data_IF_860958204403
#
_entry.id   IF_860958204403
#
_cell.length_a   1.000
_cell.length_b   1.000
_cell.length_c   1.000
_cell.angle_alpha   90.00
_cell.angle_beta   90.00
_cell.angle_gamma   90.00
#
_symmetry.space_group_name_H-M   'P 1'
#
loop_
_entity.id
_entity.type
_entity.pdbx_description
1 polymer ?
#
# COMPACT_ATOMS: atom_id res chain seq x y z
N UNK A 1 -56.34 15.76 2.83
CA UNK A 1 -56.10 17.08 2.47
C UNK A 1 -55.36 16.94 1.05
N UNK A 2 -56.08 17.83 0.24
CA UNK A 2 -55.86 17.55 -1.47
C UNK A 2 -54.39 17.71 -1.77
N UNK A 3 -53.47 18.56 -1.23
CA UNK A 3 -51.98 18.59 -1.45
C UNK A 3 -51.30 17.33 -1.22
N UNK A 4 -51.50 16.30 0.40
CA UNK A 4 -50.39 15.36 0.28
C UNK A 4 -50.53 14.28 -0.91
N UNK A 5 -51.74 13.87 -1.50
CA UNK A 5 -51.82 13.02 -3.27
C UNK A 5 -50.65 13.84 -4.16
N UNK A 6 -50.58 15.26 -4.80
CA UNK A 6 -49.88 15.71 -5.17
C UNK A 6 -48.15 15.97 -5.04
N UNK A 7 -48.48 16.48 -3.62
CA UNK A 7 -46.58 16.22 -2.98
C UNK A 7 -46.15 14.82 -2.96
N UNK A 8 -46.85 13.71 -2.84
CA UNK A 8 -46.83 11.96 -2.70
C UNK A 8 -45.99 12.01 -4.73
N UNK A 9 -47.24 11.75 -5.46
CA UNK A 9 -46.47 11.95 -6.69
C UNK A 9 -45.47 12.72 -7.38
N UNK A 10 -45.19 14.20 -6.73
CA UNK A 10 -44.13 14.72 -7.01
C UNK A 10 -42.51 14.46 -6.33
N UNK A 11 -42.83 13.74 -5.54
CA UNK A 11 -41.70 12.80 -5.02
C UNK A 11 -41.39 11.62 -5.54
N UNK A 12 -42.39 10.65 -5.57
CA UNK A 12 -42.48 9.74 -6.72
C UNK A 12 -42.03 10.07 -8.45
N UNK A 13 -42.25 11.26 -8.87
CA UNK A 13 -41.35 11.96 -10.31
C UNK A 13 -40.16 12.25 -9.83
N UNK A 14 -39.78 12.60 -9.02
CA UNK A 14 -38.43 12.97 -8.40
C UNK A 14 -37.34 11.40 -8.88
N UNK A 15 -38.06 10.62 -7.70
CA UNK A 15 -37.54 9.83 -6.88
C UNK A 15 -36.83 9.07 -8.83
N UNK A 16 -38.30 8.68 -9.81
CA UNK A 16 -37.76 8.29 -10.82
C UNK A 16 -37.06 8.89 -12.03
N UNK A 17 -37.00 10.16 -12.10
CA UNK A 17 -36.11 10.88 -12.18
C UNK A 17 -34.52 10.56 -11.84
N UNK A 18 -34.40 10.79 -10.60
CA UNK A 18 -32.95 9.74 -10.08
C UNK A 18 -32.79 8.67 -10.57
N UNK A 19 -33.46 7.78 -10.30
CA UNK A 19 -33.45 6.55 -11.10
C UNK A 19 -32.60 6.53 -12.26
N UNK A 20 -33.53 7.15 -13.05
CA UNK A 20 -33.12 7.16 -14.74
C UNK A 20 -31.89 7.88 -14.76
N UNK A 21 -31.57 8.92 -13.98
CA UNK A 21 -30.36 9.98 -14.41
C UNK A 21 -28.76 8.67 -13.80
N UNK A 22 -29.49 7.98 -12.55
CA UNK A 22 -28.07 7.31 -12.12
C UNK A 22 -28.06 6.04 -13.37
N UNK A 23 -28.90 5.53 -13.50
CA UNK A 23 -28.56 4.10 -14.50
C UNK A 23 -27.81 4.96 -15.75
N UNK A 24 -28.40 6.41 -16.48
CA UNK A 24 -28.01 6.94 -17.58
C UNK A 24 -26.36 7.08 -16.96
N UNK A 25 -25.74 7.69 -16.32
CA UNK A 25 -24.67 7.84 -15.79
C UNK A 25 -23.99 6.52 -15.85
N UNK A 26 -24.30 5.55 -15.32
CA UNK A 26 -23.64 4.05 -14.93
C UNK A 26 -23.31 3.86 -16.72
N UNK A 27 -23.92 3.68 -17.75
CA UNK A 27 -24.07 3.03 -18.65
C UNK A 27 -23.46 4.27 -19.81
N UNK A 28 -23.02 5.28 -18.98
CA UNK A 28 -21.68 6.20 -20.00
C UNK A 28 -20.46 6.41 -19.36
N UNK A 29 -20.48 5.49 -18.19
CA UNK A 29 -19.09 5.15 -17.60
C UNK A 29 -17.91 4.14 -18.16
N UNK A 30 -16.85 3.94 -18.40
CA UNK A 30 -15.63 5.08 -18.30
C UNK A 30 -16.06 6.20 -18.99
N UNK A 31 -15.59 7.43 -18.45
CA UNK A 31 -15.55 8.67 -19.46
C UNK A 31 -14.67 8.79 -20.10
N UNK A 32 -14.37 8.64 -21.26
CA UNK A 32 -12.77 8.76 -22.14
C UNK A 32 -12.27 10.57 -22.34
N UNK A 33 -11.19 10.77 -21.80
CA UNK A 33 -11.01 12.34 -21.30
C UNK A 33 -9.80 12.23 -22.60
N UNK A 34 -10.10 13.40 -23.69
CA UNK A 34 -9.10 13.25 -25.07
C UNK A 34 -8.08 13.93 -24.70
N UNK A 35 -7.68 14.63 -23.84
CA UNK A 35 -6.55 15.53 -23.78
C UNK A 35 -5.62 14.79 -22.84
N UNK A 36 -6.38 14.06 -22.07
CA UNK A 36 -5.08 13.52 -21.42
C UNK A 36 -5.28 11.57 -21.43
N UNK A 37 -6.06 11.11 -22.33
CA UNK A 37 -6.04 9.59 -23.01
C UNK A 37 -6.47 8.98 -21.95
N UNK A 38 -7.22 9.84 -20.59
CA UNK A 38 -7.11 8.82 -18.86
C UNK A 38 -8.89 8.51 -19.55
N UNK A 39 -8.70 6.92 -19.21
CA UNK A 39 -10.46 6.23 -18.99
C UNK A 39 -11.29 7.09 -17.58
N UNK A 40 -11.81 7.82 -17.39
CA UNK A 40 -11.99 8.13 -16.26
C UNK A 40 -13.35 7.36 -15.23
N UNK A 41 -13.40 7.28 -14.25
CA UNK A 41 -14.45 6.89 -13.35
C UNK A 41 -14.35 7.74 -12.38
N UNK A 42 -15.59 7.56 -11.54
CA UNK A 42 -15.50 7.91 -9.78
C UNK A 42 -14.05 8.67 -9.06
N UNK A 43 -13.79 9.13 -8.61
CA UNK A 43 -13.08 9.47 -8.10
C UNK A 43 -13.47 10.21 -6.76
N UNK A 44 -12.17 9.38 -5.58
CA UNK A 44 -12.29 9.95 -4.35
C UNK A 44 -11.11 10.96 -4.11
N UNK A 45 -10.64 12.04 -5.13
CA UNK A 45 -9.55 12.92 -4.66
C UNK A 45 -10.50 14.44 -4.38
N UNK A 46 -11.44 14.62 -3.82
CA UNK A 46 -12.42 15.95 -3.94
C UNK A 46 -12.57 15.90 -2.32
N UNK A 47 -11.86 15.92 -1.07
CA UNK A 47 -12.28 15.90 0.48
C UNK A 47 -12.34 16.94 0.62
N UNK A 48 -13.67 16.96 1.88
CA UNK A 48 -14.15 18.29 2.62
C UNK A 48 -13.46 18.54 3.39
N UNK A 49 -13.49 19.76 3.97
CA UNK A 49 -12.62 20.59 5.52
C UNK A 49 -12.93 19.63 6.50
N UNK A 50 -14.18 19.06 6.67
CA UNK A 50 -14.25 18.27 7.88
C UNK A 50 -13.67 16.53 7.80
N UNK A 51 -13.20 16.24 6.92
CA UNK A 51 -12.26 15.11 7.03
C UNK A 51 -10.85 15.53 6.78
N UNK A 52 -10.37 16.50 7.07
CA UNK A 52 -9.12 17.17 7.60
C UNK A 52 -8.76 16.60 8.67
N UNK A 53 -7.84 15.72 9.08
CA UNK A 53 -7.47 15.16 10.28
C UNK A 53 -6.11 16.22 10.54
N UNK A 54 -5.53 16.03 11.69
CA UNK A 54 -4.02 16.62 11.90
C UNK A 54 -3.07 15.65 11.24
N UNK A 55 -1.96 15.88 10.93
CA UNK A 55 -0.78 15.22 10.48
C UNK A 55 -0.19 13.92 11.48
N UNK A 56 0.04 13.26 10.50
CA UNK A 56 0.03 11.94 11.46
C UNK A 56 2.00 11.23 11.47
N UNK A 57 2.51 12.01 10.47
CA UNK A 57 4.44 12.03 10.55
C UNK A 57 4.68 13.19 10.81
N UNK A 58 5.86 13.10 11.47
CA UNK A 58 6.61 14.54 11.27
C UNK A 58 6.68 15.23 10.34
N UNK A 59 6.31 16.62 10.20
CA UNK A 59 6.22 17.52 9.40
C UNK A 59 5.28 17.16 8.20
N UNK A 60 3.92 16.69 8.87
CA UNK A 60 2.91 16.56 7.88
C UNK A 60 1.53 17.30 8.65
N UNK A 61 1.22 18.40 8.35
CA UNK A 61 0.30 19.22 8.75
C UNK A 61 -1.14 18.54 8.81
N UNK A 62 -1.13 18.22 7.81
CA UNK A 62 -3.04 17.17 7.73
C UNK A 62 -3.05 15.97 6.92
N UNK A 63 -3.61 15.55 7.49
CA UNK A 63 -4.05 13.87 6.82
C UNK A 63 -5.76 13.50 6.39
N UNK A 64 -5.94 13.19 5.37
CA UNK A 64 -7.52 12.76 5.17
C UNK A 64 -7.32 11.51 4.66
N UNK A 65 -8.89 10.65 5.37
CA UNK A 65 -9.08 9.47 5.54
C UNK A 65 -8.32 8.41 3.87
N UNK A 66 -7.67 7.76 4.03
CA UNK A 66 -7.23 6.69 2.81
C UNK A 66 -8.54 5.62 3.01
N UNK A 67 -8.34 5.30 0.95
CA UNK A 67 -9.04 4.33 1.04
C UNK A 67 -8.30 2.81 1.09
N UNK A 68 -8.63 1.71 1.91
CA UNK A 68 -8.46 0.76 1.75
C UNK A 68 -8.30 -0.28 0.22
N UNK A 69 -7.53 -0.66 -0.27
CA UNK A 69 -6.90 -1.11 -1.17
C UNK A 69 -6.58 -2.89 -0.92
N UNK A 70 -6.90 -3.67 -2.34
CA UNK A 70 -6.02 -5.07 -1.75
C UNK A 70 -6.10 -5.15 -3.51
N UNK A 71 -4.32 -5.98 -3.91
CA UNK A 71 -4.42 -5.99 -5.02
C UNK A 71 -4.41 -7.47 -5.47
N UNK A 72 -5.14 -7.72 -6.66
CA UNK A 72 -5.53 -9.62 -6.90
C UNK A 72 -4.49 -10.13 -7.00
N UNK A 73 -3.69 -10.90 -6.25
CA UNK A 73 -3.00 -11.81 -6.21
C UNK A 73 -3.52 -12.94 -7.82
N UNK A 74 -2.58 -12.39 -9.31
CA UNK A 74 -2.50 -13.57 -10.00
C UNK A 74 -2.01 -15.20 -9.91
N UNK A 75 -2.38 -15.99 -10.00
CA UNK A 75 -1.31 -17.36 -9.68
C UNK A 75 -0.50 -17.23 -10.74
N UNK A 76 -0.51 -17.29 -12.00
CA UNK A 76 0.55 -17.06 -12.46
C UNK A 76 0.66 -15.78 -13.25
N UNK A 77 2.00 -15.10 -12.82
CA UNK A 77 2.37 -13.62 -13.57
C UNK A 77 2.20 -13.60 -15.02
N UNK A 78 1.98 -12.85 -16.38
CA UNK A 78 1.73 -12.70 -17.43
C UNK A 78 3.50 -13.38 -17.51
N UNK A 79 4.29 -14.25 -18.40
CA UNK A 79 5.20 -14.37 -18.57
C UNK A 79 5.67 -13.24 -19.68
N UNK A 80 6.46 -12.17 -19.77
CA UNK A 80 6.35 -11.41 -21.04
C UNK A 80 7.45 -12.39 -21.65
N UNK A 81 7.07 -13.04 -22.97
CA UNK A 81 7.83 -13.84 -23.77
C UNK A 81 9.68 -13.32 -23.96
N UNK A 82 9.74 -11.97 -23.91
CA UNK A 82 10.95 -10.92 -23.61
C UNK A 82 11.50 -10.62 -22.73
N UNK A 83 10.82 -11.57 -21.28
CA UNK A 83 11.47 -11.34 -19.67
C UNK A 83 12.08 -13.08 -19.60
N UNK A 84 11.80 -14.33 -20.73
CA UNK A 84 12.20 -15.36 -20.38
C UNK A 84 13.79 -15.53 -19.72
N UNK A 85 14.21 -15.39 -19.43
CA UNK A 85 15.48 -16.51 -18.58
C UNK A 85 15.88 -17.51 -19.56
N UNK A 86 17.11 -17.20 -20.73
CA UNK A 86 17.66 -18.03 -21.15
C UNK A 86 18.38 -18.75 -19.61
N UNK A 87 17.54 -20.01 -20.21
CA UNK A 87 18.53 -21.20 -19.27
C UNK A 87 20.19 -21.22 -19.79
N UNK A 88 20.82 -20.61 -18.71
CA UNK A 88 22.11 -20.99 -18.66
C UNK A 88 22.17 -22.41 -18.21
N UNK A 89 22.82 -23.40 -19.27
CA UNK A 89 23.10 -24.84 -18.63
C UNK A 89 24.74 -24.66 -18.14
N UNK A 90 24.88 -25.05 -16.81
CA UNK A 90 26.29 -24.95 -16.40
C UNK A 90 26.79 -26.44 -16.99
N UNK A 91 27.16 -27.11 -18.09
CA UNK A 91 28.36 -28.20 -18.41
C UNK A 91 29.42 -27.59 -18.35
N UNK A 92 29.86 -27.61 -17.21
CA UNK A 92 31.48 -27.86 -16.51
C UNK A 92 31.36 -28.18 -15.05
N UNK A 93 31.34 -29.47 -14.86
CA UNK A 93 32.18 -30.30 -13.59
C UNK A 93 33.92 -30.31 -13.64
N UNK A 94 34.21 -28.94 -13.14
CA UNK A 94 35.73 -29.35 -12.50
C UNK A 94 35.94 -29.75 -11.43
N UNK A 95 36.73 -30.51 -11.21
CA UNK A 95 37.47 -31.65 -9.95
C UNK A 95 37.76 -30.51 -9.14
N UNK A 96 37.22 -29.80 -8.31
CA UNK A 96 38.11 -29.14 -7.25
C UNK A 96 38.84 -29.92 -6.26
N UNK A 97 40.00 -29.83 -6.67
CA UNK A 97 40.87 -30.94 -5.30
C UNK A 97 40.93 -29.68 -3.90
N UNK A 98 40.25 -30.19 -3.26
CA UNK A 98 40.20 -29.40 -1.96
C UNK A 98 41.18 -29.56 -1.06
N UNK A 99 42.56 -29.39 -1.37
CA UNK A 99 43.85 -29.01 -0.65
C UNK A 99 43.59 -27.92 0.27
N UNK A 100 43.46 -28.07 2.10
CA UNK A 100 43.03 -27.19 2.64
C UNK A 100 43.70 -25.62 2.82
N UNK A 101 43.01 -24.92 2.65
CA UNK A 101 43.42 -23.24 3.19
C UNK A 101 42.33 -23.00 3.91
N UNK A 102 43.38 -22.45 5.08
CA UNK A 102 42.65 -22.32 6.47
C UNK A 102 42.40 -20.36 6.03
N UNK A 103 41.50 -20.36 5.35
CA UNK A 103 41.16 -18.91 4.74
C UNK A 103 40.28 -18.01 5.87
N UNK A 104 40.72 -16.83 6.85
CA UNK A 104 40.46 -16.01 7.24
C UNK A 104 38.87 -15.86 7.26
N UNK A 105 37.61 -16.58 8.15
CA UNK A 105 36.03 -16.16 7.63
C UNK A 105 35.76 -14.55 7.38
N UNK A 106 35.33 -14.32 6.23
CA UNK A 106 34.92 -13.28 5.86
C UNK A 106 33.55 -12.68 6.87
N UNK A 107 33.69 -11.44 7.01
CA UNK A 107 33.11 -10.41 7.95
C UNK A 107 31.44 -10.70 7.62
N UNK A 108 31.09 -11.50 6.15
CA UNK A 108 29.77 -11.81 5.47
C UNK A 108 29.65 -13.23 6.37
N UNK A 109 30.43 -13.87 6.47
CA UNK A 109 30.19 -15.46 6.85
C UNK A 109 29.59 -15.23 8.73
N UNK A 110 30.52 -14.25 9.10
CA UNK A 110 30.00 -13.76 10.44
C UNK A 110 28.42 -13.65 10.53
N UNK A 111 28.17 -12.23 9.73
CA UNK A 111 26.80 -11.64 10.34
C UNK A 111 25.62 -13.05 9.49
N UNK A 112 25.66 -13.74 8.57
CA UNK A 112 25.07 -15.21 8.74
C UNK A 112 25.14 -15.69 9.43
N UNK A 113 26.17 -16.02 10.06
CA UNK A 113 25.81 -17.18 11.53
C UNK A 113 24.92 -16.43 12.42
N UNK A 114 24.93 -15.30 13.15
CA UNK A 114 23.70 -14.91 13.94
C UNK A 114 24.33 -14.88 15.11
N UNK A 115 25.66 -15.19 15.37
CA UNK A 115 26.12 -14.93 16.97
C UNK A 115 26.16 -13.23 17.25
N UNK A 116 25.31 -13.51 18.56
CA UNK A 116 24.78 -11.42 18.73
C UNK A 116 26.21 -10.80 19.84
N UNK A 117 25.47 -10.08 19.29
CA UNK A 117 27.22 -8.70 19.72
C UNK A 117 26.43 -8.69 21.22
N UNK A 118 27.38 -8.95 22.07
CA UNK A 118 27.89 -8.96 23.36
C UNK A 118 28.14 -7.66 23.42
N UNK A 119 26.98 -6.58 23.99
CA UNK A 119 27.41 -5.18 24.59
C UNK A 119 27.71 -5.51 25.93
N UNK A 120 28.80 -5.05 26.58
CA UNK A 120 29.14 -5.02 28.01
C UNK A 120 28.62 -4.19 28.57
N UNK A 121 28.13 -4.28 29.50
CA UNK A 121 27.60 -3.21 31.23
C UNK A 121 28.54 -2.56 31.62
N UNK A 122 28.24 -1.22 31.53
CA UNK A 122 29.15 -0.20 32.94
C UNK A 122 28.03 -0.18 33.72
N UNK A 123 28.56 0.13 34.91
CA UNK A 123 27.47 0.15 36.19
C UNK A 123 28.02 1.20 36.92
N UNK A 124 27.01 1.60 37.49
CA UNK A 124 27.35 3.11 38.32
C UNK A 124 27.09 4.18 38.03
N UNK A 125 26.72 5.22 38.50
CA UNK A 125 26.23 5.59 39.51
C UNK A 125 25.06 5.32 39.98
N UNK A 126 24.47 5.25 41.43
CA UNK A 126 23.38 5.65 42.30
C UNK A 126 23.41 7.30 42.63
N UNK A 127 21.86 8.00 42.67
CA UNK A 127 21.73 8.51 44.09
C UNK A 127 20.87 8.92 43.87
N UNK A 128 19.69 7.89 45.03
CA UNK A 128 18.37 8.11 45.71
C UNK A 128 18.12 9.70 46.11
N UNK A 129 16.81 9.96 45.50
CA UNK A 129 15.76 10.90 45.77
C UNK A 129 14.40 10.45 46.07
N UNK A 130 14.60 9.50 47.06
CA UNK A 130 13.13 9.51 48.05
C UNK A 130 13.45 10.60 49.13
N UNK A 131 12.30 11.82 48.82
CA UNK A 131 11.17 11.70 50.27
C UNK A 131 11.36 12.99 50.98
N UNK A 132 10.09 13.48 50.79
CA UNK A 132 9.31 14.34 51.78
C UNK A 132 9.17 16.35 51.68
N UNK A 133 8.03 16.43 51.32
CA UNK A 133 6.91 17.11 51.94
C UNK A 133 5.62 17.45 51.51
#
# INVERSE_FOLDING_TARGET
>A
RLGDQFYKEAIEHCRSYNSRLCAERSVRLPFLDSQTGVAQNNCYIWMEKRHRGPGLAPGQLYTYPARCWRKKRRLHPPEDPKLRLLEIKPEVELPLKKDGFTSESTTLEALLRGEGVEKKVDAREEESMQEIQ
#
